data_IF_568329122759
#
_entry.id   IF_568329122759
#
_cell.length_a   1.000
_cell.length_b   1.000
_cell.length_c   1.000
_cell.angle_alpha   90.00
_cell.angle_beta   90.00
_cell.angle_gamma   90.00
#
_symmetry.space_group_name_H-M   'P 1'
#
loop_
_entity.id
_entity.type
_entity.pdbx_description
1 polymer ?
#
# COMPACT_ATOMS: atom_id res chain seq x y z
N UNK A 1 -7.91 19.34 -24.20
CA UNK A 1 -7.26 19.48 -23.24
C UNK A 1 -7.32 17.97 -23.03
N UNK A 2 -5.91 17.65 -23.57
CA UNK A 2 -5.39 16.26 -23.46
C UNK A 2 -6.03 16.02 -22.03
N UNK A 3 -6.32 14.97 -21.95
CA UNK A 3 -6.57 13.73 -20.75
C UNK A 3 -5.22 13.21 -20.24
N UNK A 4 -4.71 13.95 -19.52
CA UNK A 4 -3.48 13.65 -18.94
C UNK A 4 -3.90 12.16 -18.30
N UNK A 5 -3.75 11.14 -18.77
CA UNK A 5 -4.29 10.08 -18.65
C UNK A 5 -3.28 8.96 -17.74
N UNK A 6 -3.08 9.42 -16.31
CA UNK A 6 -2.28 8.31 -15.09
C UNK A 6 -2.51 6.88 -15.69
N UNK A 7 -0.78 6.84 -15.83
CA UNK A 7 -0.65 5.30 -15.87
C UNK A 7 0.13 4.74 -14.58
N UNK A 8 -0.01 3.23 -14.67
CA UNK A 8 0.49 2.82 -12.61
C UNK A 8 1.12 1.54 -13.51
N UNK A 9 2.43 1.08 -13.13
CA UNK A 9 2.42 -0.19 -13.64
C UNK A 9 3.89 -0.98 -12.54
N UNK A 10 3.70 -2.39 -12.24
CA UNK A 10 4.01 -3.07 -11.07
C UNK A 10 5.44 -3.49 -11.72
N UNK A 11 6.22 -4.24 -11.29
CA UNK A 11 7.63 -4.63 -11.80
C UNK A 11 8.42 -5.30 -10.82
N UNK A 12 9.09 -6.25 -11.15
CA UNK A 12 10.21 -6.59 -9.82
C UNK A 12 11.45 -6.13 -10.56
N UNK A 13 12.27 -5.69 -9.19
CA UNK A 13 13.62 -5.13 -9.47
C UNK A 13 14.51 -6.50 -9.10
N UNK A 14 14.22 -7.15 -10.13
CA UNK A 14 15.08 -8.53 -10.54
C UNK A 14 16.98 -8.70 -9.92
N UNK A 15 17.61 -7.42 -9.87
CA UNK A 15 18.60 -7.30 -9.64
C UNK A 15 18.86 -7.24 -8.22
N UNK A 16 17.63 -6.96 -6.94
CA UNK A 16 18.10 -6.46 -5.86
C UNK A 16 17.63 -7.81 -5.27
N UNK A 17 18.09 -8.88 -5.10
CA UNK A 17 17.11 -10.20 -4.57
C UNK A 17 17.92 -9.93 -2.80
N UNK A 18 16.72 -10.29 -2.24
CA UNK A 18 17.45 -10.74 -0.72
C UNK A 18 17.56 -11.62 -0.47
N UNK A 19 18.70 -12.16 0.67
CA UNK A 19 19.05 -13.68 0.94
C UNK A 19 18.08 -14.71 1.01
N UNK A 20 16.87 -14.06 1.13
CA UNK A 20 15.88 -15.54 0.85
C UNK A 20 15.74 -15.79 -0.65
N UNK A 21 16.29 -14.75 -1.48
CA UNK A 21 16.30 -15.02 -2.99
C UNK A 21 14.53 -14.38 -3.88
N UNK A 22 14.13 -13.56 -3.07
CA UNK A 22 12.90 -12.67 -3.30
C UNK A 22 13.52 -11.24 -3.70
N UNK A 23 12.63 -10.71 -4.66
CA UNK A 23 12.90 -9.30 -5.08
C UNK A 23 11.72 -8.85 -4.95
N UNK A 24 12.10 -7.10 -4.70
CA UNK A 24 11.50 -6.44 -4.66
C UNK A 24 10.54 -5.85 -5.49
N UNK A 25 9.08 -5.46 -5.40
CA UNK A 25 8.17 -5.24 -5.88
C UNK A 25 7.81 -3.39 -6.00
N UNK A 26 8.13 -3.07 -7.61
CA UNK A 26 8.51 -1.49 -7.63
C UNK A 26 7.27 -1.02 -8.41
N UNK A 27 6.83 0.09 -8.28
CA UNK A 27 5.76 0.68 -8.45
C UNK A 27 5.92 1.83 -9.55
N UNK A 28 5.58 2.19 -10.69
CA UNK A 28 5.80 3.12 -11.82
C UNK A 28 4.22 3.82 -12.26
N UNK A 29 4.83 5.25 -11.75
CA UNK A 29 3.50 6.28 -12.09
C UNK A 29 3.63 6.96 -13.09
N UNK A 30 3.26 7.11 -14.19
CA UNK A 30 3.37 7.98 -15.10
C UNK A 30 1.94 9.10 -15.79
N UNK A 31 2.26 10.23 -15.69
CA UNK A 31 1.17 11.12 -15.65
C UNK A 31 1.63 12.30 -16.86
N UNK A 32 1.22 12.01 -18.40
CA UNK A 32 2.00 12.92 -18.99
C UNK A 32 3.66 12.50 -19.29
N UNK A 33 4.21 13.82 -19.13
CA UNK A 33 5.70 13.48 -19.49
C UNK A 33 6.86 13.42 -17.70
N UNK A 34 5.82 13.02 -16.60
CA UNK A 34 6.29 12.97 -15.56
C UNK A 34 6.23 11.72 -15.12
N UNK A 35 7.65 10.44 -14.50
CA UNK A 35 7.44 9.64 -13.69
C UNK A 35 7.99 9.60 -12.48
N UNK A 36 7.27 9.00 -11.40
CA UNK A 36 7.34 8.76 -10.51
C UNK A 36 7.41 7.25 -10.70
N UNK A 37 9.03 7.08 -9.35
CA UNK A 37 8.91 5.58 -8.84
C UNK A 37 8.61 5.40 -7.38
N UNK A 38 8.06 4.14 -6.86
CA UNK A 38 7.76 4.37 -5.56
C UNK A 38 8.17 2.25 -4.94
N UNK A 39 8.63 2.10 -4.04
CA UNK A 39 8.39 0.49 -3.49
C UNK A 39 7.57 0.29 -2.98
N UNK A 40 6.51 -0.80 -3.19
CA UNK A 40 5.57 -1.24 -2.44
C UNK A 40 6.04 -2.11 -1.13
N UNK A 41 7.21 -1.50 -1.02
CA UNK A 41 7.70 -2.78 0.53
C UNK A 41 7.35 -4.46 0.23
N UNK A 42 6.63 -4.63 -0.51
CA UNK A 42 6.58 -6.00 -1.21
C UNK A 42 7.48 -7.09 -1.61
N UNK A 43 7.85 -8.03 -1.41
CA UNK A 43 9.12 -8.64 -2.04
C UNK A 43 8.14 -10.26 -2.40
N UNK A 44 8.74 -10.95 -3.77
CA UNK A 44 8.17 -11.94 -3.99
C UNK A 44 9.10 -12.98 -4.69
N UNK A 45 8.90 -14.21 -4.57
CA UNK A 45 9.43 -14.98 -5.79
C UNK A 45 9.64 -14.54 -6.94
N UNK A 46 10.06 -14.27 -7.76
CA UNK A 46 11.11 -14.45 -9.17
C UNK A 46 10.14 -15.12 -10.27
N UNK A 47 10.26 -16.55 -9.93
CA UNK A 47 9.40 -17.28 -10.70
C UNK A 47 8.48 -17.29 -10.69
N UNK A 48 7.52 -16.67 -9.59
CA UNK A 48 6.04 -17.27 -9.39
C UNK A 48 5.74 -15.56 -10.43
N UNK A 49 6.41 -14.49 -10.46
CA UNK A 49 5.43 -12.73 -10.95
C UNK A 49 5.24 -13.98 -12.51
N UNK A 50 4.51 -12.95 -12.86
CA UNK A 50 3.52 -12.65 -14.31
C UNK A 50 3.91 -10.84 -14.54
N UNK A 51 5.39 -10.63 -15.19
CA UNK A 51 5.22 -9.51 -15.73
C UNK A 51 4.22 -8.86 -16.89
N UNK A 52 3.48 -9.75 -17.43
CA UNK A 52 2.24 -9.19 -18.20
C UNK A 52 1.09 -8.71 -17.47
N UNK A 53 0.52 -9.83 -16.56
CA UNK A 53 -0.04 -8.91 -16.16
C UNK A 53 -0.01 -8.33 -14.64
N UNK A 54 1.59 -8.20 -14.26
CA UNK A 54 2.10 -7.41 -13.23
C UNK A 54 1.48 -8.57 -11.67
N UNK A 55 1.63 -9.06 -11.73
CA UNK A 55 0.67 -9.66 -10.48
C UNK A 55 1.66 -11.33 -10.26
N UNK A 56 1.03 -11.61 -9.13
CA UNK A 56 1.72 -13.05 -8.63
C UNK A 56 0.90 -13.93 -9.15
N UNK A 57 1.37 -15.05 -10.25
CA UNK A 57 0.65 -16.67 -10.88
C UNK A 57 0.42 -17.80 -9.16
N UNK A 58 -0.13 -17.98 -9.79
CA UNK A 58 -0.69 -19.12 -8.57
C UNK A 58 -1.37 -18.47 -7.44
N UNK A 59 -2.67 -19.85 -7.00
CA UNK A 59 -3.40 -19.76 -6.15
C UNK A 59 -2.84 -20.03 -4.50
N UNK A 60 -2.01 -19.75 -4.37
CA UNK A 60 -1.29 -20.34 -3.02
C UNK A 60 -2.21 -19.00 -2.09
N UNK A 61 -2.19 -19.26 -0.82
CA UNK A 61 -1.98 -17.98 0.20
C UNK A 61 -1.12 -16.78 0.37
N UNK A 62 0.08 -16.95 0.06
CA UNK A 62 1.23 -16.11 -0.08
C UNK A 62 0.63 -15.61 -1.74
N UNK A 63 0.06 -15.98 -2.66
CA UNK A 63 0.40 -15.36 -3.64
C UNK A 63 -0.95 -14.29 -3.96
N UNK A 64 -2.44 -15.04 -3.00
CA UNK A 64 -3.42 -14.32 -3.01
C UNK A 64 -3.33 -13.15 -2.14
N UNK A 65 -2.90 -13.33 -0.94
CA UNK A 65 -2.25 -12.02 -0.28
C UNK A 65 -1.51 -11.28 -0.38
N UNK A 66 -0.17 -11.44 -1.52
CA UNK A 66 0.19 -10.17 -1.87
C UNK A 66 -0.29 -9.62 -3.15
N UNK A 67 -0.96 -10.03 -4.03
CA UNK A 67 -2.21 -9.33 -4.94
C UNK A 67 -3.16 -9.11 -4.51
N UNK A 68 -4.24 -8.94 -3.13
CA UNK A 68 -4.67 -8.35 -2.99
C UNK A 68 -3.98 -7.18 -1.87
N UNK A 69 -2.93 -7.08 -1.50
CA UNK A 69 -1.87 -5.85 -0.95
C UNK A 69 -1.55 -4.96 -2.60
N UNK A 70 -1.41 -5.56 -3.26
CA UNK A 70 -1.00 -4.66 -5.03
C UNK A 70 -2.18 -4.10 -5.10
N UNK A 71 -3.61 -4.55 -5.06
CA UNK A 71 -4.50 -3.73 -5.36
C UNK A 71 -4.87 -2.59 -4.47
N UNK A 72 -4.68 -3.00 -3.33
CA UNK A 72 -4.92 -1.68 -2.58
C UNK A 72 -3.92 -0.47 -2.82
N UNK A 73 -2.78 -1.15 -3.22
CA UNK A 73 -1.90 0.21 -3.37
C UNK A 73 -2.39 0.82 -4.52
N UNK A 74 -2.89 -0.17 -5.68
CA UNK A 74 -3.45 0.45 -6.95
C UNK A 74 -4.03 1.63 -6.35
N UNK A 75 -5.27 0.70 -6.11
CA UNK A 75 -6.83 2.09 -4.87
C UNK A 75 -5.68 3.20 -4.65
N UNK A 76 -4.93 2.84 -3.65
CA UNK A 76 -4.59 4.50 -3.25
C UNK A 76 -3.85 5.40 -3.88
N UNK A 77 -3.23 5.12 -4.70
CA UNK A 77 -2.47 5.83 -6.11
C UNK A 77 -3.44 6.14 -7.33
N UNK A 78 -4.29 5.44 -7.31
CA UNK A 78 -5.67 6.64 -7.94
C UNK A 78 -6.59 6.98 -7.23
N UNK A 79 -6.84 6.96 -6.03
CA UNK A 79 -7.40 7.71 -4.82
C UNK A 79 -7.21 9.30 -4.47
N UNK A 80 -5.55 8.82 -4.74
CA UNK A 80 -4.26 10.12 -4.32
C UNK A 80 -4.58 11.22 -5.86
N UNK A 81 -4.80 10.26 -6.76
CA UNK A 81 -4.89 10.59 -8.59
C UNK A 81 -6.54 11.50 -8.32
N UNK A 82 -7.64 10.58 -7.74
CA UNK A 82 -8.84 11.69 -8.06
C UNK A 82 -8.65 12.82 -6.60
N UNK A 83 -8.03 12.70 -5.95
CA UNK A 83 -8.10 13.49 -4.59
C UNK A 83 -7.02 15.05 -5.21
N UNK A 84 -6.13 14.91 -5.87
CA UNK A 84 -5.27 16.15 -6.40
C UNK A 84 -6.12 16.20 -8.34
N UNK A 85 -7.30 16.29 -8.33
CA UNK A 85 -7.78 16.26 -9.62
C UNK A 85 -8.66 17.53 -9.06
N UNK A 86 -8.95 16.66 -7.81
CA UNK A 86 -10.61 17.47 -7.12
C UNK A 86 -10.00 18.82 -6.85
N UNK A 87 -8.83 18.76 -6.24
CA UNK A 87 -7.96 20.21 -5.87
C UNK A 87 -8.13 21.05 -6.88
N UNK A 88 -7.99 21.00 -8.23
CA UNK A 88 -8.10 21.81 -9.36
C UNK A 88 -7.04 22.67 -9.59
N UNK A 89 -5.57 22.46 -8.71
CA UNK A 89 -4.05 22.20 -9.27
C UNK A 89 -3.66 21.74 -10.04
N UNK A 90 -2.47 22.60 -10.57
CA UNK A 90 -1.60 21.59 -11.47
C UNK A 90 -0.33 20.63 -10.48
N UNK A 91 -0.49 19.26 -10.96
CA UNK A 91 -0.02 18.26 -10.30
C UNK A 91 1.45 17.30 -11.35
N UNK A 92 2.09 16.86 -10.78
CA UNK A 92 3.03 15.57 -11.08
C UNK A 92 2.69 14.23 -11.06
N UNK A 93 3.23 13.37 -11.56
CA UNK A 93 3.46 12.47 -10.60
C UNK A 93 4.62 12.17 -9.22
N UNK A 94 5.13 13.15 -9.28
CA UNK A 94 5.77 12.91 -7.51
C UNK A 94 4.66 13.50 -6.81
N UNK A 95 4.00 14.72 -7.37
CA UNK A 95 2.77 14.76 -6.14
C UNK A 95 1.97 13.91 -5.96
N UNK A 96 1.75 12.80 -6.66
CA UNK A 96 0.97 11.67 -6.79
C UNK A 96 1.16 11.02 -5.84
N UNK A 97 2.61 10.29 -6.03
CA UNK A 97 3.54 9.68 -5.52
C UNK A 97 3.38 10.00 -3.56
N UNK A 98 3.61 11.31 -3.61
CA UNK A 98 3.96 11.82 -1.72
C UNK A 98 2.69 12.12 -1.45
N UNK A 99 1.76 12.02 -1.67
CA UNK A 99 0.48 12.36 -1.12
C UNK A 99 0.39 10.73 -0.94
N UNK A 100 -0.09 9.64 -1.59
CA UNK A 100 -0.17 8.13 -1.28
C UNK A 100 1.24 7.80 -0.37
N UNK A 101 1.97 8.12 -0.27
CA UNK A 101 3.21 8.28 0.45
C UNK A 101 2.84 8.52 2.13
N UNK A 102 2.18 9.45 2.16
CA UNK A 102 2.23 10.34 3.06
C UNK A 102 0.80 10.14 3.64
N UNK A 103 -0.13 9.58 3.20
CA UNK A 103 -1.44 8.94 3.23
C UNK A 103 -1.25 7.74 3.83
N UNK A 104 -0.26 6.61 3.54
CA UNK A 104 0.08 5.23 3.95
C UNK A 104 0.65 5.45 5.14
N UNK A 105 1.97 6.72 5.18
CA UNK A 105 2.47 6.41 6.38
C UNK A 105 1.57 6.70 7.95
N UNK A 106 0.83 7.75 7.56
CA UNK A 106 -0.64 8.17 8.75
C UNK A 106 -0.97 7.19 9.08
N UNK A 107 -1.49 6.60 7.95
CA UNK A 107 -2.63 5.27 8.20
C UNK A 107 -1.71 4.00 9.07
N UNK A 108 -0.65 3.84 8.67
CA UNK A 108 0.43 2.72 9.46
C UNK A 108 0.71 3.23 10.79
N UNK A 109 0.66 4.83 11.31
CA UNK A 109 1.19 5.22 12.30
C UNK A 109 -0.09 4.84 13.33
N UNK A 110 -1.07 5.44 12.92
CA UNK A 110 -2.71 5.48 13.41
C UNK A 110 -2.52 4.11 13.85
N UNK A 111 -2.95 2.96 13.40
CA UNK A 111 -2.86 1.68 13.50
C UNK A 111 -2.33 1.01 14.68
N UNK A 112 -0.70 0.86 14.40
CA UNK A 112 0.50 0.70 15.32
C UNK A 112 0.00 1.16 16.60
N UNK A 113 -0.36 2.53 16.83
CA UNK A 113 -1.02 3.32 17.66
C UNK A 113 -2.05 2.37 18.41
N UNK A 114 -3.20 2.28 17.95
CA UNK A 114 -4.39 1.43 17.85
C UNK A 114 -3.82 0.38 18.52
N UNK A 115 -2.79 -0.70 17.68
CA UNK A 115 -2.85 -1.81 18.03
C UNK A 115 -2.02 -2.19 19.43
N UNK A 116 -0.97 -1.38 19.74
CA UNK A 116 -0.74 -0.74 21.31
C UNK A 116 -1.70 -0.11 21.97
N UNK A 117 -2.52 0.30 21.83
CA UNK A 117 -3.78 0.72 22.70
C UNK A 117 -4.32 -0.67 23.27
N UNK A 118 -4.84 -1.02 22.61
CA UNK A 118 -4.96 -2.51 22.17
C UNK A 118 -4.67 -3.66 23.50
N UNK A 119 -3.35 -3.79 23.04
CA UNK A 119 -1.96 -4.68 23.89
C UNK A 119 -2.20 -3.99 25.52
N UNK A 120 -1.99 -2.60 25.23
CA UNK A 120 -1.91 -2.20 26.98
C UNK A 120 -3.35 -1.72 27.40
N UNK A 121 -4.48 -2.12 26.46
CA UNK A 121 -5.78 -2.19 27.52
C UNK A 121 -5.51 -3.70 27.84
N UNK A 122 -5.09 -4.83 27.17
CA UNK A 122 -5.62 -6.30 27.50
C UNK A 122 -4.16 -6.55 28.69
N UNK A 123 -2.87 -6.18 28.49
CA UNK A 123 -2.60 -5.83 29.87
C UNK A 123 -2.97 -5.16 31.42
N UNK A 124 -4.03 -4.53 31.30
CA UNK A 124 -4.50 -4.17 32.47
C UNK A 124 -6.14 -4.46 32.25
N UNK A 125 -6.42 -5.53 31.83
CA UNK A 125 -7.88 -6.63 31.70
C UNK A 125 -7.51 -7.49 33.64
N UNK A 126 -7.65 -6.85 34.27
CA UNK A 126 -7.57 -7.59 35.84
C UNK A 126 -6.78 -6.65 36.72
N UNK A 127 -6.47 -5.57 36.57
CA UNK A 127 -6.35 -4.88 37.56
C UNK A 127 -7.52 -3.47 37.92
N UNK A 128 -8.07 -2.55 37.07
CA UNK A 128 -9.25 -1.70 37.45
C UNK A 128 -10.37 -1.40 36.54
N UNK A 129 -11.22 -2.10 35.60
CA UNK A 129 -11.79 -1.82 34.88
C UNK A 129 -13.28 -3.35 35.11
N UNK A 130 -14.33 -2.87 36.01
CA UNK A 130 -15.30 -3.63 36.07
C UNK A 130 -15.79 -4.32 34.65
N UNK A 131 -15.95 -5.37 34.66
CA UNK A 131 -16.68 -6.02 33.53
C UNK A 131 -18.19 -5.79 32.89
N UNK A 132 -18.27 -4.80 33.56
CA UNK A 132 -19.90 -3.97 33.43
C UNK A 132 -19.69 -3.12 32.01
N UNK A 133 -18.79 -2.46 31.94
CA UNK A 133 -18.67 -1.42 30.81
C UNK A 133 -18.69 -2.40 28.95
N UNK A 134 -18.64 -3.50 29.15
CA UNK A 134 -17.47 -4.26 28.32
C UNK A 134 -19.15 -4.05 27.04
N UNK A 135 -20.51 -3.81 27.44
CA UNK A 135 -21.71 -3.97 26.52
C UNK A 135 -22.08 -3.10 26.24
N UNK A 136 -21.60 -2.32 26.07
CA UNK A 136 -22.19 -0.89 25.34
C UNK A 136 -21.27 -0.25 23.84
N UNK A 137 -20.83 -1.11 23.60
CA UNK A 137 -19.08 -1.40 22.33
C UNK A 137 -20.11 -2.19 21.79
N UNK A 138 -21.05 -2.90 21.32
CA UNK A 138 -21.92 -4.12 20.30
C UNK A 138 -22.75 -3.69 19.23
#
# INVERSE_FOLDING_TARGET
MDDMKMKVLLYLKKSSRDRSGKAPIMGRITLGRSIAQFSCKLFCNPDLWNPRESRMNGKSREAVGVNTKLDHLLLAVQSSYQSLLAKGSPFDATDIKEHFQGSVQSRTMLLERFDGLIEDMEEHVGVDIKRESLVLYR
#
